data_IF_242291011014
#
_entry.id   IF_242291011014
#
_cell.length_a   1.000
_cell.length_b   1.000
_cell.length_c   1.000
_cell.angle_alpha   90.00
_cell.angle_beta   90.00
_cell.angle_gamma   90.00
#
_symmetry.space_group_name_H-M   'P 1'
#
loop_
_entity.id
_entity.type
_entity.pdbx_description
1 polymer ?
#
# COMPACT_ATOMS: atom_id res chain seq x y z
N UNK A 1 -18.01 5.37 -17.57
CA UNK A 1 -18.05 5.73 -16.46
C UNK A 1 -16.44 5.75 -16.34
N UNK A 2 -15.67 6.86 -15.30
CA UNK A 2 -14.46 7.16 -15.08
C UNK A 2 -14.07 7.33 -13.14
N UNK A 3 -13.13 6.21 -13.24
CA UNK A 3 -13.16 5.45 -12.41
C UNK A 3 -11.43 5.67 -12.09
N UNK A 4 -11.01 6.76 -10.72
CA UNK A 4 -9.53 7.09 -10.43
C UNK A 4 -8.62 6.94 -9.68
N UNK A 5 -7.59 6.47 -9.28
CA UNK A 5 -6.86 6.34 -8.27
C UNK A 5 -5.59 5.69 -8.65
N UNK A 6 -4.01 6.06 -8.77
CA UNK A 6 -2.85 5.00 -8.83
C UNK A 6 -2.70 3.97 -8.30
N UNK A 7 -2.54 2.95 -8.32
CA UNK A 7 -2.48 1.80 -7.25
C UNK A 7 -1.69 0.43 -7.51
N UNK A 8 -1.22 0.08 -6.96
CA UNK A 8 0.10 -1.43 -7.22
C UNK A 8 -1.14 -2.85 -7.25
N UNK A 9 -1.53 -3.12 -7.91
CA UNK A 9 -2.73 -3.50 -8.07
C UNK A 9 -2.81 -5.11 -7.90
N UNK A 10 -0.50 -5.61 -7.81
CA UNK A 10 -0.37 -7.31 -7.22
C UNK A 10 0.20 -6.68 -6.31
N UNK A 11 -0.27 -5.92 -5.30
CA UNK A 11 0.23 -5.85 -3.96
C UNK A 11 -1.07 -5.41 -2.96
N UNK A 12 -2.55 -5.55 -3.43
CA UNK A 12 -3.24 -5.74 -2.67
C UNK A 12 -3.94 -6.17 -1.64
N UNK A 13 -4.40 -5.87 -0.92
CA UNK A 13 -4.81 -7.22 0.47
C UNK A 13 -6.03 -8.17 -0.19
N UNK A 14 -6.11 -9.05 0.07
CA UNK A 14 -7.02 -10.10 -0.13
C UNK A 14 -8.48 -9.29 0.43
N UNK A 15 -9.34 -9.28 -1.06
CA UNK A 15 -10.23 -8.78 -1.46
C UNK A 15 -11.89 -8.86 -0.24
N UNK A 16 -11.72 -10.02 -0.07
CA UNK A 16 -13.12 -10.49 1.08
C UNK A 16 -12.98 -10.60 2.56
N UNK A 17 -13.54 -9.89 3.03
CA UNK A 17 -13.85 -9.77 4.66
C UNK A 17 -12.47 -10.22 5.28
N UNK A 18 -11.27 -9.47 4.66
CA UNK A 18 -9.94 -9.38 5.53
C UNK A 18 -10.32 -8.53 6.48
N UNK A 19 -9.96 -8.77 7.61
CA UNK A 19 -9.42 -7.85 8.78
C UNK A 19 -7.64 -7.95 9.12
N UNK A 20 -7.48 -6.70 8.85
CA UNK A 20 -6.14 -6.18 8.68
C UNK A 20 -5.66 -6.22 10.00
N UNK A 21 -4.76 -6.87 11.06
CA UNK A 21 -4.18 -7.27 12.30
C UNK A 21 -3.56 -5.77 12.07
N UNK A 22 -3.64 -4.81 13.42
CA UNK A 22 -2.87 -2.79 13.17
C UNK A 22 -2.26 -3.24 14.77
N UNK A 23 -1.02 -3.25 14.75
CA UNK A 23 -0.22 -2.89 15.88
C UNK A 23 0.47 -1.78 16.39
N UNK A 24 0.22 -0.83 17.50
CA UNK A 24 0.95 -0.26 17.61
C UNK A 24 2.37 -0.16 18.25
N UNK A 25 3.47 -0.18 17.74
CA UNK A 25 4.77 -0.08 18.73
C UNK A 25 4.73 1.23 20.43
N UNK A 26 4.08 1.69 20.22
CA UNK A 26 4.45 2.92 21.38
C UNK A 26 3.12 2.36 22.25
N UNK A 27 3.25 1.39 23.16
CA UNK A 27 2.27 0.68 24.03
C UNK A 27 2.00 2.04 25.08
N UNK A 28 2.91 3.21 25.36
CA UNK A 28 2.80 4.24 26.28
C UNK A 28 0.97 4.55 26.22
N UNK A 29 0.62 4.97 27.28
CA UNK A 29 -1.14 5.62 27.34
C UNK A 29 -1.10 7.01 27.25
N UNK A 30 0.03 7.84 27.01
CA UNK A 30 0.40 8.69 26.41
C UNK A 30 0.04 9.02 25.04
N UNK A 31 0.09 8.39 24.10
CA UNK A 31 -0.34 8.08 22.85
C UNK A 31 -1.76 7.41 22.36
N UNK A 32 -2.50 7.55 23.35
CA UNK A 32 -3.89 6.99 23.39
C UNK A 32 -4.59 7.46 22.11
N UNK A 33 -4.80 8.92 22.77
CA UNK A 33 -5.57 9.85 21.89
C UNK A 33 -4.90 9.61 20.77
N UNK A 34 -3.70 9.77 20.28
CA UNK A 34 -3.00 9.92 19.16
C UNK A 34 -3.42 8.53 18.32
N UNK A 35 -3.37 7.43 18.74
CA UNK A 35 -4.20 5.93 18.08
C UNK A 35 -5.36 5.85 17.93
N UNK A 36 -6.03 6.37 18.53
CA UNK A 36 -7.65 6.87 18.43
C UNK A 36 -7.74 7.70 17.28
N UNK A 37 -7.25 8.47 17.08
CA UNK A 37 -7.54 9.41 16.35
C UNK A 37 -7.11 8.71 14.98
N UNK A 38 -5.93 7.99 14.87
CA UNK A 38 -5.04 7.45 13.98
C UNK A 38 -6.08 6.29 13.26
N UNK A 39 -6.81 5.68 13.78
CA UNK A 39 -7.60 4.43 13.93
C UNK A 39 -9.05 4.87 12.88
N UNK A 40 -9.13 5.94 13.67
CA UNK A 40 -10.81 6.64 12.95
C UNK A 40 -10.57 7.33 11.85
N UNK A 41 -9.66 7.56 11.39
CA UNK A 41 -8.82 8.34 10.36
C UNK A 41 -8.75 7.54 9.19
N UNK A 42 -8.27 6.75 9.74
CA UNK A 42 -7.58 5.09 8.66
C UNK A 42 -8.92 4.31 8.70
N UNK A 43 -9.56 4.08 9.60
CA UNK A 43 -11.37 3.52 9.22
C UNK A 43 -11.89 4.17 7.90
N UNK A 44 -12.01 5.36 7.91
CA UNK A 44 -12.50 6.44 6.47
C UNK A 44 -12.18 6.03 5.33
N UNK A 45 -11.12 5.03 5.24
CA UNK A 45 -10.23 4.74 4.14
C UNK A 45 -11.22 3.55 3.73
N UNK A 46 -11.55 2.72 4.48
CA UNK A 46 -12.32 1.05 4.35
C UNK A 46 -13.43 1.07 4.45
N UNK A 47 -13.88 2.19 4.62
CA UNK A 47 -15.77 2.01 5.27
C UNK A 47 -16.52 1.50 4.32
N UNK A 48 -16.27 1.70 2.35
CA UNK A 48 -16.96 0.97 1.66
C UNK A 48 -16.23 -0.10 1.09
N UNK A 49 -15.31 -0.06 1.57
CA UNK A 49 -13.80 -1.40 0.87
C UNK A 49 -14.89 -2.97 2.13
N UNK A 50 -14.37 -3.77 0.85
CA UNK A 50 -14.73 -5.07 1.71
C UNK A 50 -13.04 -5.97 2.25
N UNK A 51 -12.76 -4.86 3.44
CA UNK A 51 -12.01 -5.62 4.29
C UNK A 51 -11.92 -4.29 5.74
N UNK A 52 -11.40 -4.48 6.55
CA UNK A 52 -11.54 -3.09 7.66
C UNK A 52 -9.98 -3.67 8.10
N UNK A 53 -9.50 -2.63 9.13
CA UNK A 53 -8.44 -2.96 10.24
C UNK A 53 -9.30 -3.35 11.39
N UNK A 54 -8.45 -4.09 12.04
CA UNK A 54 -8.14 -4.95 13.38
C UNK A 54 -7.35 -3.94 14.58
N UNK A 55 -7.98 -2.90 15.29
CA UNK A 55 -7.18 -2.34 15.84
C UNK A 55 -6.91 -2.67 17.46
N UNK A 56 -7.70 -3.39 17.51
CA UNK A 56 -7.78 -3.50 19.06
C UNK A 56 -8.36 -5.21 19.51
N UNK A 57 -7.96 -5.50 21.07
CA UNK A 57 -8.47 -7.00 21.02
C UNK A 57 -9.11 -6.26 22.52
N UNK A 58 -10.43 -6.54 22.55
CA UNK A 58 -11.22 -6.15 23.68
C UNK A 58 -11.02 -4.78 23.60
N UNK A 59 -10.81 -3.99 24.49
CA UNK A 59 -10.72 -2.33 24.46
C UNK A 59 -9.24 -1.91 24.24
N UNK A 60 -8.38 -2.69 24.05
CA UNK A 60 -7.27 -2.14 24.42
C UNK A 60 -6.47 -2.19 22.82
N UNK A 61 -5.24 -1.37 22.44
CA UNK A 61 -4.88 -1.41 21.47
C UNK A 61 -4.07 -2.21 21.10
N UNK A 62 -3.76 -3.12 20.11
CA UNK A 62 -2.84 -4.46 19.44
C UNK A 62 -1.42 -4.10 19.93
N UNK A 63 -0.74 -4.43 21.29
CA UNK A 63 0.66 -4.17 21.03
C UNK A 63 1.49 -4.67 20.04
N UNK A 64 2.54 -3.81 19.24
CA UNK A 64 3.57 -4.78 18.72
C UNK A 64 4.29 -5.64 19.23
N UNK A 65 4.30 -7.22 19.70
CA UNK A 65 4.59 -7.76 20.33
C UNK A 65 5.23 -9.14 19.81
N UNK A 66 6.24 -10.21 20.38
CA UNK A 66 6.54 -11.15 19.68
C UNK A 66 6.69 -11.33 18.41
N UNK A 67 6.11 -12.41 17.47
CA UNK A 67 6.76 -12.61 16.27
C UNK A 67 5.55 -11.75 14.85
N UNK A 68 6.26 -10.91 14.61
CA UNK A 68 6.18 -9.51 13.46
C UNK A 68 5.01 -10.15 12.18
N UNK A 69 5.48 -11.36 11.56
CA UNK A 69 4.52 -12.08 10.64
C UNK A 69 2.88 -12.30 11.00
N UNK A 70 2.77 -12.27 12.54
CA UNK A 70 1.15 -12.12 12.82
C UNK A 70 0.45 -10.88 12.88
N UNK A 71 1.30 -9.63 12.12
CA UNK A 71 0.38 -8.29 11.96
C UNK A 71 1.10 -8.17 10.78
N UNK A 72 -0.58 -6.99 10.00
CA UNK A 72 -0.57 -7.04 8.83
C UNK A 72 -0.11 -5.83 8.46
N UNK A 73 -0.04 -4.84 9.51
CA UNK A 73 0.32 -3.23 9.67
C UNK A 73 1.05 -2.94 10.56
N UNK A 74 2.27 -2.16 11.11
CA UNK A 74 3.08 -2.32 12.30
C UNK A 74 3.24 -0.36 12.14
N UNK A 75 2.71 0.25 13.55
CA UNK A 75 2.61 1.54 13.36
C UNK A 75 3.76 1.83 14.54
N UNK A 76 4.50 2.69 13.99
CA UNK A 76 5.25 3.51 15.01
C UNK A 76 5.13 5.58 15.03
N UNK A 77 4.70 5.48 15.99
CA UNK A 77 4.41 6.72 16.25
C UNK A 77 5.46 7.73 16.49
N UNK A 78 6.71 7.16 17.08
CA UNK A 78 8.18 8.00 17.67
C UNK A 78 9.01 7.80 16.76
N UNK A 79 9.70 8.39 16.31
CA UNK A 79 10.84 8.97 15.70
C UNK A 79 12.07 7.74 15.81
N UNK A 80 12.06 6.28 15.99
CA UNK A 80 12.49 5.59 16.47
C UNK A 80 13.74 4.59 15.56
N UNK A 81 14.81 5.24 15.13
CA UNK A 81 15.31 4.66 13.93
C UNK A 81 16.14 2.71 14.32
N UNK A 82 15.72 2.02 15.58
CA UNK A 82 15.82 1.26 16.03
C UNK A 82 14.26 0.31 14.82
N UNK A 83 13.61 0.87 14.65
CA UNK A 83 11.72 0.35 14.29
C UNK A 83 12.17 0.27 12.12
N UNK A 84 13.15 1.16 11.90
CA UNK A 84 13.46 1.57 10.48
C UNK A 84 14.26 0.47 9.92
N UNK A 85 14.42 0.73 8.76
CA UNK A 85 15.42 0.26 8.02
C UNK A 85 16.46 1.25 7.91
N UNK A 86 18.06 0.95 7.65
CA UNK A 86 18.71 1.32 7.84
C UNK A 86 18.84 2.74 7.36
N UNK A 87 18.51 3.21 6.38
CA UNK A 87 18.01 3.92 4.94
C UNK A 87 17.06 4.85 5.00
N UNK A 88 16.34 4.82 6.42
CA UNK A 88 14.99 5.52 6.65
C UNK A 88 15.21 6.46 7.38
N UNK A 89 14.50 7.69 7.14
CA UNK A 89 14.87 9.11 7.90
C UNK A 89 14.02 8.73 8.94
N UNK A 90 14.07 8.82 10.37
CA UNK A 90 13.11 8.21 11.51
C UNK A 90 12.26 9.33 11.58
N UNK A 91 12.41 10.72 11.22
CA UNK A 91 11.69 11.46 11.42
C UNK A 91 10.62 12.03 9.92
N UNK A 92 10.84 11.02 9.25
CA UNK A 92 9.67 10.83 7.75
C UNK A 92 8.57 10.24 8.24
N UNK A 93 7.62 10.61 7.02
CA UNK A 93 6.62 10.24 7.55
C UNK A 93 6.70 8.55 6.23
N UNK A 94 6.13 7.38 6.44
CA UNK A 94 6.10 6.40 4.97
C UNK A 94 4.70 5.23 5.47
N UNK A 95 4.73 4.95 4.45
CA UNK A 95 4.13 3.10 4.45
C UNK A 95 4.80 2.48 3.58
N UNK A 96 4.42 1.32 4.21
CA UNK A 96 4.91 0.15 2.99
C UNK A 96 3.43 0.07 2.03
N UNK A 97 4.11 0.07 0.53
CA UNK A 97 2.45 -0.37 -0.22
C UNK A 97 2.10 -1.58 -0.07
N UNK A 98 0.68 -1.88 0.39
CA UNK A 98 0.11 -2.77 0.03
C UNK A 98 0.38 -4.14 1.13
N UNK A 99 -0.02 -5.65 0.72
CA UNK A 99 0.38 -6.60 1.35
C UNK A 99 1.95 -6.63 1.50
N UNK A 100 2.95 -5.56 0.78
CA UNK A 100 4.79 -5.75 1.04
C UNK A 100 4.51 -5.73 2.73
N UNK A 101 3.94 -5.01 3.08
CA UNK A 101 4.19 -4.61 5.03
C UNK A 101 4.37 -6.13 5.38
N UNK A 102 3.94 -7.17 5.27
CA UNK A 102 3.98 -8.21 5.61
C UNK A 102 5.32 -8.97 5.27
N UNK A 103 6.05 -8.32 4.38
CA UNK A 103 7.07 -9.41 4.08
C UNK A 103 8.35 -8.61 4.28
N UNK A 104 8.13 -7.10 4.68
CA UNK A 104 8.89 -5.72 4.83
C UNK A 104 9.89 -6.51 6.20
N UNK A 105 11.03 -6.26 6.01
CA UNK A 105 12.05 -6.60 7.36
C UNK A 105 12.13 -5.08 8.32
N UNK A 106 11.33 -4.06 8.31
CA UNK A 106 11.29 -2.96 8.84
C UNK A 106 10.11 -3.71 10.31
N UNK A 107 10.91 -3.06 11.64
CA UNK A 107 10.00 -3.29 12.49
C UNK A 107 8.54 -2.37 12.71
N UNK A 108 8.81 -1.14 11.93
CA UNK A 108 7.42 -0.44 11.63
C UNK A 108 7.19 -0.36 10.09
N UNK A 109 6.49 -1.24 9.58
CA UNK A 109 5.66 -0.76 8.23
C UNK A 109 5.13 0.79 8.08
N UNK A 110 4.49 1.13 8.48
CA UNK A 110 3.86 2.79 8.94
C UNK A 110 4.97 3.91 10.42
N UNK A 111 5.17 4.69 9.72
CA UNK A 111 6.02 5.70 10.78
C UNK A 111 5.42 6.94 10.11
N UNK A 112 4.81 7.17 11.42
CA UNK A 112 4.28 8.66 11.83
C UNK A 112 4.24 9.06 13.02
N UNK A 113 5.76 9.83 12.52
CA UNK A 113 5.97 10.57 13.88
C UNK A 113 5.74 12.01 14.14
N UNK A 114 4.12 12.03 14.85
CA UNK A 114 4.00 12.90 15.37
C UNK A 114 4.56 13.53 16.70
N UNK A 115 4.65 15.14 16.46
CA UNK A 115 4.26 15.38 18.20
C UNK A 115 2.79 15.56 18.70
N UNK A 116 2.93 15.67 19.64
CA UNK A 116 1.51 15.65 20.50
C UNK A 116 1.02 17.16 19.95
N UNK A 117 1.82 18.06 19.30
CA UNK A 117 1.11 19.60 19.18
C UNK A 117 0.89 19.49 17.29
N UNK A 118 1.07 18.48 17.19
CA UNK A 118 0.76 18.08 15.29
C UNK A 118 -0.87 18.53 15.42
N UNK A 119 -0.99 19.45 14.05
CA UNK A 119 -2.22 20.41 13.64
C UNK A 119 -3.46 18.78 13.49
N UNK A 120 -4.87 18.97 13.56
CA UNK A 120 -5.76 18.00 13.41
C UNK A 120 -5.58 17.85 11.52
N UNK A 121 -5.53 18.99 11.01
CA UNK A 121 -5.27 18.78 9.33
C UNK A 121 -3.96 18.28 9.08
N UNK A 122 -2.92 18.14 9.44
CA UNK A 122 -1.50 17.65 9.04
C UNK A 122 -2.03 16.25 9.81
N UNK A 123 -2.49 15.85 11.16
CA UNK A 123 -2.62 14.49 11.57
C UNK A 123 -3.57 14.05 10.47
N UNK A 124 -4.11 14.38 9.75
CA UNK A 124 -5.49 13.94 8.93
C UNK A 124 -4.58 13.75 7.56
N UNK A 125 -4.47 14.86 6.94
CA UNK A 125 -3.58 14.43 5.45
C UNK A 125 -2.60 13.36 5.57
N UNK A 126 -1.96 13.15 6.49
CA UNK A 126 -0.44 11.81 6.95
C UNK A 126 -1.29 10.77 7.12
N UNK A 127 -2.21 10.65 8.17
CA UNK A 127 -2.62 9.67 8.25
C UNK A 127 -3.26 8.97 6.87
N UNK A 128 -4.26 9.65 6.77
CA UNK A 128 -4.84 9.48 5.00
C UNK A 128 -4.10 8.92 3.88
N UNK A 129 -3.33 9.39 4.16
CA UNK A 129 -1.96 9.69 2.87
C UNK A 129 -1.54 8.12 3.25
N UNK A 130 -0.98 7.92 4.06
CA UNK A 130 0.13 6.26 4.46
C UNK A 130 -0.98 5.52 4.73
N UNK A 131 -1.59 5.64 5.15
CA UNK A 131 -3.04 4.03 5.06
C UNK A 131 -3.93 4.32 3.59
N UNK A 132 -3.72 5.13 2.32
CA UNK A 132 -3.71 4.91 1.48
C UNK A 132 -2.47 3.94 0.62
N UNK A 133 -1.34 4.07 0.98
CA UNK A 133 -0.26 3.65 0.97
C UNK A 133 -0.17 2.17 1.07
N UNK A 134 -0.75 1.80 2.70
CA UNK A 134 -0.96 0.60 3.11
C UNK A 134 -2.17 0.00 2.65
N UNK A 135 -3.20 0.64 1.86
CA UNK A 135 -4.47 0.16 1.08
C UNK A 135 -3.75 -0.17 -0.70
N UNK A 136 -2.42 0.18 -1.21
CA UNK A 136 -1.51 -0.09 -1.73
C UNK A 136 -2.05 0.70 -3.10
N UNK A 137 -2.40 1.91 -2.69
CA UNK A 137 -2.14 3.82 -3.63
C UNK A 137 -0.77 3.76 -3.38
N UNK A 138 -0.52 4.11 -4.60
CA UNK A 138 0.79 4.99 -5.26
C UNK A 138 0.71 6.72 -5.09
N UNK A 139 1.88 7.41 -5.10
CA UNK A 139 1.91 8.69 -5.18
C UNK A 139 1.16 9.00 -6.53
N UNK A 140 0.27 9.99 -6.75
CA UNK A 140 -0.46 10.69 -7.75
C UNK A 140 0.90 10.69 -8.91
N UNK A 141 2.08 11.67 -8.69
CA UNK A 141 2.89 12.31 -9.42
C UNK A 141 3.72 10.70 -10.40
N UNK A 142 3.19 9.97 -9.49
CA UNK A 142 4.22 8.62 -10.28
C UNK A 142 3.17 8.02 -11.29
N UNK A 143 2.48 8.58 -12.09
CA UNK A 143 1.67 8.44 -12.92
C UNK A 143 2.88 8.83 -14.37
N UNK A 144 3.68 10.13 -14.14
CA UNK A 144 4.34 10.61 -15.14
C UNK A 144 4.22 12.17 -15.43
N UNK A 145 3.18 12.67 -14.71
CA UNK A 145 2.33 14.01 -15.35
C UNK A 145 3.17 15.14 -14.98
N UNK A 146 4.13 15.02 -13.98
CA UNK A 146 4.94 16.07 -13.08
C UNK A 146 6.15 15.44 -13.59
N UNK A 147 6.84 14.86 -14.10
CA UNK A 147 8.30 14.61 -14.89
C UNK A 147 8.77 15.93 -15.33
N UNK A 148 8.38 16.39 -16.48
CA UNK A 148 8.62 17.18 -17.10
C UNK A 148 8.83 18.80 -16.85
N UNK A 149 8.20 18.99 -15.63
CA UNK A 149 8.06 19.98 -14.37
C UNK A 149 8.53 20.08 -13.44
N UNK A 150 9.61 18.58 -13.04
CA UNK A 150 10.79 18.64 -11.93
C UNK A 150 12.14 19.45 -12.29
N UNK A 151 12.45 20.05 -12.00
CA UNK A 151 14.24 20.33 -12.11
C UNK A 151 14.82 19.46 -11.38
N UNK A 152 15.08 18.83 -12.13
CA UNK A 152 15.75 17.20 -11.82
C UNK A 152 17.08 17.77 -11.82
N UNK A 153 18.19 18.35 -12.44
CA UNK A 153 19.45 18.49 -12.00
C UNK A 153 20.00 19.33 -10.48
N UNK A 154 18.64 20.25 -10.30
CA UNK A 154 18.26 20.76 -9.39
C UNK A 154 18.64 19.85 -7.89
N UNK A 155 17.47 18.98 -8.06
CA UNK A 155 17.22 17.77 -6.97
C UNK A 155 17.93 17.18 -6.84
N UNK A 156 18.76 16.46 -7.77
CA UNK A 156 20.05 15.48 -7.94
C UNK A 156 21.24 16.17 -7.23
N UNK A 157 21.46 17.84 -7.46
CA UNK A 157 22.68 18.58 -6.18
C UNK A 157 21.86 18.59 -4.94
N UNK A 158 20.88 19.05 -4.53
CA UNK A 158 20.91 19.19 -3.26
C UNK A 158 20.51 17.89 -2.67
N UNK A 159 20.06 16.97 -3.35
CA UNK A 159 19.14 15.91 -2.37
C UNK A 159 20.67 14.99 -2.37
N UNK A 160 21.64 15.24 -3.60
CA UNK A 160 22.93 14.35 -3.21
C UNK A 160 22.47 12.96 -4.26
N UNK A 161 21.44 12.86 -4.96
CA UNK A 161 21.42 11.15 -5.59
C UNK A 161 21.90 11.36 -6.99
N UNK A 162 21.97 10.35 -7.32
CA UNK A 162 22.33 10.11 -8.45
C UNK A 162 21.51 9.78 -9.39
N UNK A 163 21.53 10.17 -10.88
CA UNK A 163 20.39 9.63 -11.79
C UNK A 163 19.24 8.13 -11.46
N UNK A 164 19.74 7.08 -11.51
CA UNK A 164 19.10 6.06 -10.97
C UNK A 164 18.13 6.15 -9.76
N UNK A 165 18.95 6.94 -8.34
CA UNK A 165 18.39 7.08 -7.50
C UNK A 165 16.74 8.47 -7.66
N UNK A 166 17.08 9.59 -8.48
CA UNK A 166 16.06 10.67 -8.68
C UNK A 166 15.06 10.01 -9.34
N UNK A 167 15.46 9.04 -10.49
CA UNK A 167 14.43 8.34 -11.72
C UNK A 167 13.76 7.42 -10.49
N UNK A 168 14.02 7.06 -9.48
CA UNK A 168 13.23 5.83 -9.08
C UNK A 168 12.05 6.76 -7.82
N UNK A 169 13.18 7.92 -7.13
CA UNK A 169 12.46 8.22 -6.21
C UNK A 169 10.94 9.53 -7.25
N UNK A 170 11.38 10.14 -8.01
CA UNK A 170 10.72 11.54 -8.78
C UNK A 170 9.51 11.00 -9.96
N UNK A 171 9.87 9.69 -10.95
CA UNK A 171 9.55 10.31 -12.31
C UNK A 171 8.71 8.88 -11.99
N UNK A 172 7.98 8.50 -13.21
CA UNK A 172 7.01 7.63 -13.40
C UNK A 172 7.68 5.95 -12.76
N UNK A 173 6.83 5.54 -12.11
CA UNK A 173 6.90 4.12 -12.02
C UNK A 173 6.55 3.32 -13.46
N UNK A 174 7.71 2.31 -14.15
CA UNK A 174 7.12 1.52 -14.82
C UNK A 174 6.34 0.57 -15.05
N UNK A 175 5.08 0.74 -15.56
CA UNK A 175 3.80 -0.27 -14.96
C UNK A 175 3.97 -1.68 -14.52
N UNK A 176 5.06 -2.32 -15.16
CA UNK A 176 5.72 -3.65 -15.17
C UNK A 176 6.07 -4.20 -13.75
N UNK A 177 6.57 -2.93 -12.55
CA UNK A 177 7.00 -3.20 -11.36
C UNK A 177 6.38 -3.38 -10.18
N UNK A 178 4.93 -3.00 -10.08
CA UNK A 178 4.13 -3.44 -9.55
C UNK A 178 2.64 -3.74 -9.52
N UNK A 179 2.86 -4.39 -10.87
CA UNK A 179 0.99 -3.87 -11.80
C UNK A 179 0.91 -3.01 -11.21
N UNK A 180 1.66 -1.14 -11.35
CA UNK A 180 0.49 -0.38 -11.52
C UNK A 180 -0.35 -0.02 -12.31
N UNK A 181 -1.27 0.40 -11.96
CA UNK A 181 -2.75 0.74 -12.78
C UNK A 181 -3.21 2.10 -12.19
N UNK A 182 -3.40 3.08 -13.27
CA UNK A 182 -4.01 4.05 -13.23
C UNK A 182 -5.36 4.04 -13.67
N UNK A 183 -5.93 3.54 -12.38
CA UNK A 183 -7.76 3.60 -12.54
C UNK A 183 -7.88 5.16 -13.51
N UNK A 184 -7.40 6.17 -12.18
CA UNK A 184 -6.81 7.92 -12.91
C UNK A 184 -6.73 7.91 -14.18
N UNK A 185 -7.31 9.75 -14.59
CA UNK A 185 -6.43 10.92 -15.05
C UNK A 185 -6.14 11.45 -13.69
N UNK A 186 -5.09 11.92 -13.61
CA UNK A 186 -4.52 12.91 -12.78
C UNK A 186 -5.09 13.62 -12.02
N UNK A 187 -5.12 13.29 -10.77
CA UNK A 187 -6.38 14.14 -9.46
C UNK A 187 -5.06 14.99 -8.90
N UNK A 188 -4.99 16.09 -9.45
CA UNK A 188 -4.29 17.07 -8.57
C UNK A 188 -4.67 17.34 -6.81
N UNK A 189 -6.26 16.77 -6.42
CA UNK A 189 -6.63 16.96 -5.70
C UNK A 189 -6.49 14.99 -4.79
N UNK A 190 -5.99 14.97 -5.09
CA UNK A 190 -5.46 13.71 -4.51
C UNK A 190 -5.20 13.34 -3.28
N UNK A 191 -5.51 12.40 -1.89
CA UNK A 191 -4.56 12.45 -0.91
C UNK A 191 -3.14 12.55 -1.04
N UNK A 192 -3.36 11.36 -2.61
CA UNK A 192 -1.67 10.79 -2.91
C UNK A 192 -0.71 11.84 -3.62
N UNK A 193 -1.59 12.68 -3.88
CA UNK A 193 -0.40 14.36 -3.96
C UNK A 193 0.54 14.58 -3.28
N UNK A 194 1.82 14.12 -3.82
CA UNK A 194 2.87 14.64 -2.86
C UNK A 194 3.23 16.18 -2.70
N UNK A 195 3.67 16.75 -1.65
CA UNK A 195 3.74 18.25 -1.32
C UNK A 195 5.36 18.09 -1.49
N UNK A 196 5.77 18.79 -2.70
CA UNK A 196 7.08 19.02 -3.12
C UNK A 196 6.98 20.80 -2.92
N UNK A 197 8.44 20.45 -2.61
CA UNK A 197 8.73 22.23 -2.37
C UNK A 197 8.74 23.03 -3.95
N UNK A 198 8.68 24.00 -3.57
CA UNK A 198 8.58 25.31 -4.91
C UNK A 198 10.07 25.03 -5.89
N UNK A 199 10.98 24.65 -5.31
CA UNK A 199 12.42 24.90 -5.94
C UNK A 199 12.37 23.66 -6.52
N UNK A 200 11.69 22.79 -6.39
CA UNK A 200 12.21 21.55 -7.11
C UNK A 200 11.46 21.28 -8.65
N UNK A 201 10.89 22.55 -8.79
CA UNK A 201 10.01 22.49 -9.99
C UNK A 201 10.27 23.48 -10.91
N UNK A 202 10.91 23.34 -12.36
CA UNK A 202 11.18 24.01 -13.32
C UNK A 202 10.30 25.90 -13.30
N UNK A 203 11.23 26.65 -13.94
CA UNK A 203 10.16 28.53 -13.93
C UNK A 203 10.12 28.98 -12.35
N UNK A 204 10.08 29.98 -12.52
CA UNK A 204 9.84 31.27 -11.57
C UNK A 204 8.45 32.41 -11.79
N UNK A 205 7.41 32.42 -10.90
CA UNK A 205 6.94 30.99 -10.54
C UNK A 205 7.12 29.58 -10.92
N UNK A 206 7.40 28.48 -10.41
CA UNK A 206 6.86 27.41 -11.25
C UNK A 206 5.41 27.25 -11.48
N UNK A 207 4.85 26.69 -12.98
CA UNK A 207 3.96 26.37 -13.59
C UNK A 207 3.69 25.01 -13.55
N UNK A 208 3.39 23.96 -12.32
CA UNK A 208 3.44 22.64 -12.12
C UNK A 208 2.14 22.59 -12.09
N UNK A 209 1.70 21.81 -12.73
CA UNK A 209 0.15 20.75 -12.52
C UNK A 209 0.25 19.90 -10.83
N UNK A 210 1.94 20.34 -10.33
CA UNK A 210 1.71 19.06 -9.29
C UNK A 210 2.14 19.83 -8.40
N UNK A 211 2.70 21.06 -8.06
CA UNK A 211 2.75 22.26 -7.24
C UNK A 211 1.54 22.33 -6.71
N UNK A 212 1.47 22.17 -5.12
CA UNK A 212 1.03 22.16 -4.06
C UNK A 212 1.34 22.98 -3.10
N UNK A 213 0.46 24.28 -2.37
CA UNK A 213 1.00 25.29 -1.29
C UNK A 213 0.39 24.43 -0.03
N UNK A 214 -0.96 23.78 -0.28
CA UNK A 214 -0.96 23.19 0.88
C UNK A 214 -1.68 21.60 1.21
N UNK A 215 -1.88 20.75 2.25
CA UNK A 215 -1.77 19.36 2.39
C UNK A 215 -3.34 19.37 2.04
N UNK A 216 -3.66 18.31 1.46
CA UNK A 216 -4.67 17.53 0.83
C UNK A 216 -5.64 16.84 2.01
N UNK A 217 -6.28 16.90 2.89
CA UNK A 217 -6.94 16.74 4.33
C UNK A 217 -8.13 16.04 3.85
N UNK A 218 -8.61 15.34 2.64
CA UNK A 218 -9.61 14.60 2.33
C UNK A 218 -9.47 13.78 1.26
N UNK A 219 -10.38 12.80 1.17
CA UNK A 219 -10.31 11.77 -0.42
C UNK A 219 -10.35 12.63 -1.18
N UNK A 220 -10.11 12.94 -2.19
CA UNK A 220 -10.72 13.30 -3.19
C UNK A 220 -12.76 12.42 -4.03
N UNK A 221 -13.08 12.37 -5.02
CA UNK A 221 -14.21 11.45 -5.12
C UNK A 221 -13.33 10.51 -5.87
N UNK A 222 -11.81 10.96 -6.42
CA UNK A 222 -11.16 10.03 -7.61
C UNK A 222 -10.57 8.91 -6.46
N UNK A 223 -9.64 9.58 -5.64
CA UNK A 223 -9.07 8.13 -4.83
C UNK A 223 -10.23 7.20 -4.39
N UNK A 224 -11.50 7.39 -3.88
CA UNK A 224 -12.84 6.90 -3.54
C UNK A 224 -13.01 6.03 -4.47
N UNK A 225 -13.24 6.15 -5.69
CA UNK A 225 -13.56 5.08 -6.75
C UNK A 225 -12.26 4.56 -6.91
N UNK A 226 -11.31 4.80 -7.46
CA UNK A 226 -9.76 4.00 -7.23
C UNK A 226 -10.12 2.95 -6.46
N UNK A 227 -10.22 3.41 -4.83
CA UNK A 227 -9.79 2.31 -4.12
C UNK A 227 -11.24 1.32 -4.62
N UNK A 228 -12.49 2.00 -4.59
CA UNK A 228 -13.64 0.97 -4.41
C UNK A 228 -13.04 0.08 -5.76
N UNK A 229 -12.78 0.35 -7.24
CA UNK A 229 -13.02 -0.48 -8.59
C UNK A 229 -11.71 -1.20 -7.76
N UNK A 230 -9.87 -1.04 -7.14
CA UNK A 230 -9.10 -2.10 -6.94
C UNK A 230 -9.64 -3.02 -5.94
N UNK A 231 -10.26 -2.97 -4.77
CA UNK A 231 -10.74 -3.95 -4.15
C UNK A 231 -12.34 -4.30 -4.57
N UNK A 232 -13.08 -3.73 -5.49
CA UNK A 232 -14.46 -4.01 -5.66
C UNK A 232 -15.40 -3.55 -4.34
N UNK A 233 -16.81 -3.88 -4.45
CA UNK A 233 -17.55 -3.41 -3.86
C UNK A 233 -17.67 -4.16 -2.37
N UNK A 234 -18.10 -3.86 -1.10
CA UNK A 234 -17.94 -4.38 -0.24
C UNK A 234 -18.91 -5.46 -0.48
N UNK A 235 -18.46 -6.58 -0.20
CA UNK A 235 -19.39 -8.00 -0.89
C UNK A 235 -20.19 -8.25 -0.09
N UNK A 236 -21.58 -8.20 -0.47
CA UNK A 236 -22.11 -8.49 0.22
C UNK A 236 -22.11 -9.70 1.38
N UNK A 237 -22.08 -9.50 2.83
CA UNK A 237 -21.08 -10.16 3.50
C UNK A 237 -21.40 -11.54 3.68
N UNK A 238 -22.35 -12.28 2.90
CA UNK A 238 -22.63 -13.73 2.65
C UNK A 238 -22.09 -14.11 1.77
N UNK A 239 -20.41 -14.30 1.59
CA UNK A 239 -20.16 -15.63 1.12
C UNK A 239 -20.14 -16.74 1.74
N UNK A 240 -21.19 -17.48 1.25
CA UNK A 240 -21.54 -18.87 1.91
C UNK A 240 -20.12 -19.59 2.41
N UNK A 241 -20.30 -19.87 4.10
CA UNK A 241 -19.34 -21.07 4.66
C UNK A 241 -18.61 -21.75 3.79
N UNK A 242 -19.46 -22.13 3.30
CA UNK A 242 -18.55 -23.40 2.20
C UNK A 242 -18.25 -23.26 1.00
N UNK A 243 -17.37 -22.32 1.02
CA UNK A 243 -16.09 -21.46 -0.31
C UNK A 243 -15.29 -20.94 0.82
N UNK A 244 -15.12 -20.37 1.88
CA UNK A 244 -14.28 -19.77 3.22
C UNK A 244 -13.41 -20.14 3.00
N UNK A 245 -12.65 -21.73 3.28
CA UNK A 245 -11.74 -22.81 3.11
C UNK A 245 -11.00 -22.71 1.53
N UNK A 246 -11.56 -22.47 0.75
CA UNK A 246 -11.46 -22.49 -1.00
C UNK A 246 -10.89 -20.95 -1.16
N UNK A 247 -11.36 -19.98 -0.22
CA UNK A 247 -10.99 -18.54 -0.45
C UNK A 247 -9.11 -18.40 0.45
N UNK A 248 -8.98 -19.56 1.24
CA UNK A 248 -8.44 -19.10 2.39
C UNK A 248 -7.14 -19.91 1.34
N UNK A 249 -7.19 -20.91 0.83
CA UNK A 249 -6.07 -21.95 0.04
C UNK A 249 -5.77 -20.64 -0.76
N UNK A 250 -6.57 -20.10 -1.82
CA UNK A 250 -6.43 -19.33 -3.08
C UNK A 250 -5.47 -18.17 -2.45
N UNK A 251 -5.90 -17.70 -1.34
CA UNK A 251 -5.16 -16.18 -1.05
C UNK A 251 -3.90 -17.07 -0.59
N UNK A 252 -3.46 -17.75 0.74
CA UNK A 252 -2.05 -18.31 0.67
C UNK A 252 -1.47 -18.53 -0.78
N UNK A 253 -1.54 -19.22 -1.95
CA UNK A 253 -0.84 -19.56 -3.01
C UNK A 253 -0.88 -17.91 -3.57
N UNK A 254 -1.81 -17.17 -3.88
CA UNK A 254 -1.49 -15.72 -4.42
C UNK A 254 -0.30 -14.92 -3.26
N UNK A 255 -0.33 -14.92 -2.03
CA UNK A 255 0.75 -14.50 -1.56
C UNK A 255 1.42 -15.22 -1.32
N UNK A 256 2.04 -16.67 -1.49
CA UNK A 256 3.16 -17.50 -1.30
C UNK A 256 3.95 -16.63 -3.16
N UNK A 257 2.94 -16.88 -4.00
CA UNK A 257 3.46 -16.25 -5.65
C UNK A 257 4.10 -15.18 -5.32
N UNK A 258 3.56 -14.36 -5.07
CA UNK A 258 3.57 -12.28 -4.96
C UNK A 258 5.28 -12.51 -4.21
N UNK A 259 5.48 -13.25 -3.04
CA UNK A 259 6.73 -13.53 -2.65
C UNK A 259 7.63 -13.81 -2.84
N UNK A 260 7.70 -15.08 -3.86
CA UNK A 260 8.22 -15.25 -4.74
C UNK A 260 8.72 -14.46 -5.60
N UNK A 261 8.14 -13.09 -6.46
CA UNK A 261 7.99 -12.73 -7.37
C UNK A 261 9.11 -11.40 -6.77
N UNK A 262 8.79 -10.86 -5.58
CA UNK A 262 9.07 -9.53 -4.99
C UNK A 262 10.99 -10.13 -4.46
N UNK A 263 10.86 -11.52 -4.00
CA UNK A 263 12.63 -11.54 -4.12
C UNK A 263 12.84 -11.69 -5.04
N UNK A 264 12.63 -12.14 -6.41
CA UNK A 264 13.40 -12.31 -7.36
C UNK A 264 13.95 -10.77 -7.67
N UNK A 265 12.78 -10.00 -7.71
CA UNK A 265 12.94 -8.04 -8.15
C UNK A 265 13.84 -7.92 -7.07
N UNK A 266 13.54 -7.89 -5.53
CA UNK A 266 14.76 -7.79 -4.67
C UNK A 266 16.07 -8.19 -5.19
N UNK A 267 16.19 -9.19 -5.28
CA UNK A 267 17.91 -10.24 -5.89
C UNK A 267 18.21 -8.99 -7.48
N UNK A 268 17.19 -8.77 -8.47
CA UNK A 268 17.52 -8.19 -9.71
C UNK A 268 17.98 -6.50 -9.41
N UNK A 269 17.74 -5.91 -8.40
CA UNK A 269 18.16 -4.72 -7.57
C UNK A 269 19.39 -4.44 -7.18
N UNK A 270 19.92 -5.36 -6.22
CA UNK A 270 21.09 -5.55 -5.32
C UNK A 270 22.33 -6.67 -6.17
N UNK A 271 21.77 -7.26 -7.37
CA UNK A 271 22.67 -7.86 -8.04
C UNK A 271 23.68 -7.08 -9.29
N UNK A 272 24.76 -6.97 -9.40
CA UNK A 272 25.68 -6.29 -10.43
C UNK A 272 24.94 -7.04 -11.43
N UNK A 273 24.53 -7.15 -13.21
CA UNK A 273 24.23 -7.57 -14.11
C UNK A 273 25.08 -8.94 -14.65
N UNK A 274 26.61 -9.04 -13.44
CA UNK A 274 27.40 -10.35 -14.36
C UNK A 274 26.95 -11.03 -13.20
N UNK A 275 26.84 -11.57 -12.25
CA UNK A 275 26.57 -12.66 -11.19
C UNK A 275 25.42 -13.75 -11.48
N UNK A 276 26.18 -14.58 -12.57
CA UNK A 276 25.61 -16.09 -13.23
C UNK A 276 24.68 -16.76 -12.12
N UNK A 277 25.51 -16.93 -11.00
CA UNK A 277 24.77 -17.32 -9.51
C UNK A 277 23.25 -16.59 -8.94
N UNK A 278 23.34 -15.34 -9.22
CA UNK A 278 21.69 -14.39 -8.51
C UNK A 278 20.83 -14.33 -9.61
N UNK A 279 21.49 -14.76 -11.23
CA UNK A 279 20.27 -14.82 -11.90
C UNK A 279 19.84 -16.28 -12.29
N UNK A 280 20.68 -17.29 -11.75
CA UNK A 280 19.65 -18.43 -11.49
C UNK A 280 18.89 -18.58 -10.56
N UNK A 281 19.08 -17.91 -9.46
CA UNK A 281 18.15 -17.76 -8.27
C UNK A 281 16.72 -16.98 -8.63
N UNK A 282 17.41 -15.81 -9.40
CA UNK A 282 15.77 -15.13 -9.72
C UNK A 282 15.11 -15.69 -10.52
N UNK A 283 15.62 -16.75 -11.91
CA UNK A 283 14.73 -17.60 -12.63
C UNK A 283 14.31 -18.87 -11.95
N UNK A 284 14.96 -19.46 -10.21
CA UNK A 284 14.22 -20.27 -10.17
C UNK A 284 12.96 -20.10 -8.93
N UNK A 285 13.15 -18.62 -8.80
CA UNK A 285 11.87 -18.07 -7.51
C UNK A 285 10.71 -17.64 -8.61
N UNK A 286 11.07 -17.18 -10.00
CA UNK A 286 9.97 -16.54 -11.05
C UNK A 286 9.27 -18.00 -11.63
N UNK A 287 10.24 -19.55 -11.72
CA UNK A 287 9.29 -20.56 -11.94
C UNK A 287 8.67 -20.94 -11.03
N UNK A 288 9.13 -20.97 -9.41
CA UNK A 288 8.32 -21.61 -8.61
C UNK A 288 6.68 -20.81 -8.43
N UNK A 289 7.05 -18.99 -8.76
CA UNK A 289 5.78 -18.16 -8.60
C UNK A 289 4.88 -18.91 -9.68
N UNK A 290 5.45 -19.37 -10.97
CA UNK A 290 4.36 -19.53 -12.34
C UNK A 290 3.12 -20.85 -11.34
N UNK A 291 4.33 -21.84 -10.88
CA UNK A 291 3.46 -23.14 -10.51
C UNK A 291 2.77 -23.09 -9.74
N UNK A 292 3.12 -21.56 -8.74
CA UNK A 292 2.13 -21.23 -7.74
C UNK A 292 0.76 -21.00 -7.65
N UNK A 293 0.81 -20.46 -9.31
CA UNK A 293 0.24 -19.63 -10.04
C UNK A 293 -0.76 -20.36 -11.03
N UNK A 294 0.05 -21.55 -11.24
CA UNK A 294 -0.60 -22.31 -12.52
C UNK A 294 -1.72 -23.74 -11.35
N UNK A 295 -0.96 -23.66 -9.82
CA UNK A 295 -2.54 -24.46 -8.65
C UNK A 295 -3.55 -23.57 -8.53
N UNK A 296 -2.86 -22.20 -8.21
CA UNK A 296 -3.87 -21.06 -8.19
C UNK A 296 -5.27 -21.32 -9.70
N UNK A 297 -4.92 -21.17 -10.22
CA UNK A 297 -5.71 -21.29 -11.40
C UNK A 297 -6.65 -22.57 -11.69
N UNK A 298 -5.97 -23.91 -10.70
CA UNK A 298 -7.48 -24.79 -10.11
C UNK A 298 -7.85 -24.65 -9.55
N UNK A 299 -7.98 -23.75 -8.57
CA UNK A 299 -8.75 -23.04 -7.49
C UNK A 299 -9.47 -21.67 -7.63
N UNK A 300 -9.24 -21.23 -9.15
CA UNK A 300 -10.43 -20.02 -9.72
C UNK A 300 -11.67 -20.66 -10.27
N UNK A 301 -12.50 -20.94 -9.09
CA UNK A 301 -13.97 -20.86 -9.75
C UNK A 301 -14.12 -20.16 -10.45
N UNK A 302 -14.61 -21.33 -12.04
CA UNK A 302 -15.34 -20.30 -12.77
C UNK A 302 -16.25 -19.46 -12.18
N UNK A 303 -16.49 -18.23 -13.04
CA UNK A 303 -18.01 -17.26 -12.66
C UNK A 303 -19.19 -18.03 -12.92
N UNK A 304 -19.52 -19.08 -13.65
CA UNK A 304 -20.57 -20.28 -13.81
C UNK A 304 -20.56 -21.06 -12.42
N UNK A 305 -20.05 -21.56 -12.03
CA UNK A 305 -19.28 -22.51 -10.76
C UNK A 305 -20.07 -21.49 -9.66
N UNK A 306 -19.70 -20.27 -9.25
CA UNK A 306 -19.82 -19.67 -8.28
C UNK A 306 -21.36 -19.00 -8.13
N UNK A 307 -22.29 -18.69 -9.71
CA UNK A 307 -23.45 -18.70 -10.52
C UNK A 307 -23.78 -20.37 -9.57
N UNK A 308 -23.58 -21.53 -9.90
CA UNK A 308 -24.10 -22.92 -9.68
C UNK A 308 -24.23 -22.32 -8.14
N UNK A 309 -23.51 -22.43 -7.63
CA UNK A 309 -23.44 -22.78 -6.19
C UNK A 309 -24.54 -21.98 -5.51
N UNK A 310 -24.36 -20.41 -6.15
CA UNK A 310 -25.07 -19.31 -5.26
C UNK A 310 -26.74 -19.71 -5.73
N UNK A 311 -27.13 -20.32 -7.24
CA UNK A 311 -28.43 -20.74 -7.56
C UNK A 311 -28.31 -22.18 -6.19
N UNK A 312 -27.57 -23.15 -6.04
CA UNK A 312 -27.97 -24.28 -5.26
C UNK A 312 -28.01 -23.88 -3.38
N UNK A 313 -27.93 -22.84 -3.09
CA UNK A 313 -28.07 -22.17 -2.05
C UNK A 313 -29.66 -21.58 -1.84
N UNK A 314 -29.78 -21.01 -3.13
CA UNK A 314 -31.43 -20.47 -2.80
C UNK A 314 -32.56 -21.19 -2.95
N UNK A 315 -31.54 -22.29 -3.78
CA UNK A 315 -32.98 -23.68 -3.90
C UNK A 315 -32.74 -24.51 -2.46
N UNK A 316 -32.41 -24.76 -1.31
CA UNK A 316 -32.09 -25.47 -0.48
C UNK A 316 -33.25 -24.62 0.56
N UNK A 317 -34.52 -25.21 1.06
CA UNK A 317 -35.44 -25.51 1.90
C UNK A 317 -34.51 -24.80 3.15
N UNK A 318 -35.61 -23.14 3.70
CA UNK A 318 -35.20 -22.79 4.46
C UNK A 318 -35.10 -23.14 6.04
#
# INVERSE_FOLDING_TARGET
MKLFSFIATQHLWPKAGKKLRVCFWDVDSSFDAMKTKISTLADMLVTNLPLSFQWKEGNQFIPCAGSLSGYDVRVSLKADPARLAPEDVATSFFAVIGRMGRLDSRKATVNLPFSLAASNDFVKSRVLHEFCHVLGCLHEYQQGRCDSSFDGEKIKEIEKLSEAQYEAKYLRIADSSMGAKAFSKFDPDSIMMYRFASWMFQGDPPASPCLRTTDVTKLSGDDERGLAAAYGPAADKSVPKSIEGFVTIANKLRDRSTMLRFKADMLRQNTSAVEFSALKKIASLETKANEVETELAGYDLKPETIAAVKRGIELLPR
#
